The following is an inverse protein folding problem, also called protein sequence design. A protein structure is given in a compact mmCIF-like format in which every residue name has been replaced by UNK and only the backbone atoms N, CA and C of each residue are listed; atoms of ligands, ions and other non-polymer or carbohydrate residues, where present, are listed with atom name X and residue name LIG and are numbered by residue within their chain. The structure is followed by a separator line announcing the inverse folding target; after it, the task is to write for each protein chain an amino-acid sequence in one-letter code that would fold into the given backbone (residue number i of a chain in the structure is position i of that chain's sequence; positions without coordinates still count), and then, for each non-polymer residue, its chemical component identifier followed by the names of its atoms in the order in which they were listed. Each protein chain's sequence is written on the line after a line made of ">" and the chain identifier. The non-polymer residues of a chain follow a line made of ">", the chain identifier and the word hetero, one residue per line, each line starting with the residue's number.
data_IF_753400243282
#
_entry.id   IF_753400243282
#
_cell.length_a   1.000
_cell.length_b   1.000
_cell.length_c   1.000
_cell.angle_alpha   90.00
_cell.angle_beta   90.00
_cell.angle_gamma   90.00
#
_symmetry.space_group_name_H-M   'P 1'
#
loop_
_entity.id
_entity.type
_entity.pdbx_description
1 polymer ?
#
# COMPACT_ATOMS: atom_id res chain seq x y z
N UNK A 1 -17.03 -7.74 -73.62
CA UNK A 1 -15.83 -7.72 -72.58
C UNK A 1 -14.84 -6.62 -72.46
N UNK A 2 -15.10 -5.80 -71.33
CA UNK A 2 -14.34 -4.67 -71.13
C UNK A 2 -13.17 -5.43 -70.44
N UNK A 3 -11.90 -5.44 -71.24
CA UNK A 3 -10.96 -5.92 -70.87
C UNK A 3 -10.19 -4.34 -70.17
N UNK A 4 -9.92 -4.90 -68.81
CA UNK A 4 -9.15 -3.34 -68.11
C UNK A 4 -7.96 -3.75 -68.33
N UNK A 5 -6.82 -2.71 -69.38
CA UNK A 5 -5.15 -2.96 -68.72
C UNK A 5 -5.30 -1.92 -67.83
N UNK A 6 -4.42 -3.35 -66.80
CA UNK A 6 -3.78 -2.57 -65.78
C UNK A 6 -2.71 -2.10 -66.37
N UNK A 7 -1.75 -0.76 -65.93
CA UNK A 7 -1.12 0.08 -66.05
C UNK A 7 -0.21 -1.07 -65.11
N UNK A 8 1.26 -0.55 -65.68
CA UNK A 8 2.91 -1.33 -64.90
C UNK A 8 2.75 -0.42 -63.71
N UNK A 9 2.15 0.52 -63.54
CA UNK A 9 2.04 1.62 -62.26
C UNK A 9 0.65 0.57 -61.15
N UNK A 10 -0.17 0.49 -61.97
CA UNK A 10 -1.41 -0.33 -61.50
C UNK A 10 -1.07 -1.53 -60.81
N UNK A 11 -0.03 -2.52 -61.69
CA UNK A 11 0.66 -3.57 -60.71
C UNK A 11 1.16 -3.36 -59.75
N UNK A 12 1.97 -2.08 -59.48
CA UNK A 12 2.56 -2.38 -58.40
C UNK A 12 1.64 -1.74 -57.04
N UNK A 13 0.84 -1.32 -57.46
CA UNK A 13 -0.19 -0.39 -56.09
C UNK A 13 -0.66 -1.77 -55.77
N UNK A 14 -1.26 -2.75 -56.88
CA UNK A 14 -1.64 -4.24 -55.86
C UNK A 14 -0.75 -4.87 -55.35
N UNK A 15 0.39 -5.21 -55.76
CA UNK A 15 1.31 -5.82 -55.23
C UNK A 15 1.41 -5.46 -53.80
N UNK A 16 1.86 -4.54 -53.82
CA UNK A 16 1.80 -2.96 -52.16
C UNK A 16 0.37 -3.62 -51.23
N UNK A 17 -0.67 -3.22 -52.14
CA UNK A 17 -1.74 -4.02 -51.29
C UNK A 17 -1.80 -5.26 -50.57
N UNK A 18 -1.68 -6.20 -51.89
CA UNK A 18 -1.58 -7.68 -51.49
C UNK A 18 -0.47 -7.62 -50.38
N UNK A 19 0.78 -7.00 -50.13
CA UNK A 19 1.96 -7.61 -49.47
C UNK A 19 1.84 -6.92 -48.07
N UNK A 20 0.64 -5.74 -47.92
CA UNK A 20 0.12 -5.21 -46.75
C UNK A 20 -1.02 -5.77 -45.55
N UNK A 21 -1.65 -6.52 -46.77
CA UNK A 21 -2.52 -7.42 -46.33
C UNK A 21 -2.26 -8.47 -45.95
N UNK A 22 -1.30 -9.40 -46.86
CA UNK A 22 -0.40 -10.48 -45.88
C UNK A 22 0.13 -10.54 -44.78
N UNK A 23 1.23 -9.19 -44.36
CA UNK A 23 1.83 -8.43 -43.13
C UNK A 23 0.97 -8.56 -42.36
N UNK A 24 -0.20 -7.89 -42.43
CA UNK A 24 -0.81 -7.64 -41.44
C UNK A 24 -1.75 -9.13 -40.86
N UNK A 25 -2.40 -10.21 -41.68
CA UNK A 25 -3.04 -11.51 -41.90
C UNK A 25 -1.68 -12.25 -40.50
N UNK A 26 -0.13 -11.93 -40.69
CA UNK A 26 0.47 -12.90 -40.40
C UNK A 26 1.07 -12.11 -38.80
N UNK A 27 0.49 -11.30 -38.86
CA UNK A 27 1.20 -10.45 -37.54
C UNK A 27 -0.43 -10.48 -36.37
N UNK A 28 -1.49 -10.57 -37.08
CA UNK A 28 -2.50 -11.04 -36.10
C UNK A 28 -2.54 -12.55 -35.84
N UNK A 29 -1.95 -12.91 -36.44
CA UNK A 29 -2.17 -14.95 -36.49
C UNK A 29 -0.68 -15.02 -35.80
N UNK A 30 0.13 -14.37 -35.25
CA UNK A 30 1.07 -13.82 -34.24
C UNK A 30 0.93 -13.82 -33.03
N UNK A 31 -0.29 -12.52 -33.14
CA UNK A 31 -0.92 -12.21 -31.64
C UNK A 31 -1.67 -13.23 -31.26
N UNK A 32 -2.51 -13.54 -31.88
CA UNK A 32 -3.54 -14.12 -31.18
C UNK A 32 -3.02 -15.63 -30.88
N UNK A 33 -1.38 -16.90 -31.70
CA UNK A 33 -0.76 -17.38 -30.81
C UNK A 33 -0.24 -17.35 -29.98
N UNK A 34 0.43 -16.14 -29.82
CA UNK A 34 1.26 -15.40 -28.89
C UNK A 34 0.24 -15.71 -27.03
N UNK A 35 -1.01 -15.17 -27.60
CA UNK A 35 -2.16 -15.04 -26.74
C UNK A 35 -2.36 -16.41 -25.79
N UNK A 36 -2.89 -17.23 -27.11
CA UNK A 36 -3.07 -18.69 -26.46
C UNK A 36 -1.77 -19.53 -25.78
N UNK A 37 -0.37 -19.30 -26.25
CA UNK A 37 0.75 -19.94 -26.18
C UNK A 37 0.78 -19.54 -24.47
N UNK A 38 0.80 -18.20 -24.47
CA UNK A 38 0.92 -17.42 -23.08
C UNK A 38 -0.23 -18.20 -21.73
N UNK A 39 -1.63 -18.30 -22.66
CA UNK A 39 -2.51 -18.89 -21.76
C UNK A 39 -2.14 -20.88 -21.46
N UNK A 40 -1.61 -20.72 -22.25
CA UNK A 40 -1.58 -22.66 -21.88
C UNK A 40 -0.44 -22.82 -21.08
N UNK A 41 0.59 -22.09 -21.00
CA UNK A 41 1.92 -22.12 -20.14
C UNK A 41 1.40 -21.72 -18.92
N UNK A 42 0.35 -20.20 -18.62
CA UNK A 42 -0.04 -20.13 -17.67
C UNK A 42 -1.40 -21.50 -16.16
N UNK A 43 -1.66 -22.25 -18.12
CA UNK A 43 -2.61 -23.22 -17.50
C UNK A 43 -1.46 -24.65 -16.82
N UNK A 44 -1.10 -24.97 -17.23
CA UNK A 44 0.42 -25.78 -17.69
C UNK A 44 0.91 -25.45 -15.51
N UNK A 45 1.43 -24.17 -15.63
CA UNK A 45 1.74 -23.84 -14.10
C UNK A 45 1.68 -23.60 -13.37
N UNK A 46 -0.46 -23.36 -13.53
CA UNK A 46 -1.27 -23.40 -12.20
C UNK A 46 -1.21 -25.32 -12.05
N UNK A 47 -1.20 -25.79 -12.87
CA UNK A 47 -1.26 -27.37 -12.93
C UNK A 47 -0.27 -28.03 -11.76
N UNK A 48 1.07 -27.46 -12.64
CA UNK A 48 2.15 -27.73 -11.66
C UNK A 48 2.53 -27.32 -10.04
N UNK A 49 2.10 -26.34 -9.94
CA UNK A 49 1.50 -25.40 -8.72
C UNK A 49 0.33 -26.39 -7.93
N UNK A 50 -0.10 -26.59 -8.48
CA UNK A 50 -1.54 -28.07 -7.42
C UNK A 50 -0.77 -28.84 -7.36
N UNK A 51 -0.15 -29.58 -8.78
CA UNK A 51 0.29 -30.90 -8.30
C UNK A 51 1.22 -30.88 -6.77
N UNK A 52 2.31 -29.67 -7.21
CA UNK A 52 3.44 -29.46 -5.80
C UNK A 52 2.41 -29.48 -4.41
N UNK A 53 1.52 -28.82 -4.61
CA UNK A 53 0.92 -28.11 -3.23
C UNK A 53 -0.12 -30.31 -2.83
N UNK A 54 -0.47 -30.67 -3.54
CA UNK A 54 -1.25 -32.03 -3.60
C UNK A 54 -0.17 -33.06 -2.71
N UNK A 55 1.10 -33.11 -3.73
CA UNK A 55 1.99 -33.77 -2.84
C UNK A 55 2.60 -33.55 -1.81
N UNK A 56 2.77 -31.74 -0.99
CA UNK A 56 3.16 -31.86 0.17
C UNK A 56 1.93 -32.16 1.04
N UNK A 57 0.70 -32.08 0.78
CA UNK A 57 -0.80 -32.58 1.72
C UNK A 57 -0.66 -34.07 1.54
N UNK A 58 -0.02 -34.65 1.55
CA UNK A 58 -0.06 -36.30 1.38
C UNK A 58 0.88 -37.37 2.42
N UNK A 59 2.06 -36.10 2.68
CA UNK A 59 2.68 -36.59 3.63
C UNK A 59 1.97 -35.55 5.43
N UNK A 60 1.01 -35.22 5.35
CA UNK A 60 0.26 -34.72 6.60
C UNK A 60 -0.78 -35.30 6.87
N UNK A 61 -1.33 -35.12 8.35
CA UNK A 61 -2.32 -35.62 9.36
C UNK A 61 -3.60 -36.14 8.33
N UNK A 62 -4.23 -37.51 8.97
CA UNK A 62 -5.21 -38.07 8.59
C UNK A 62 -6.07 -37.34 7.95
N UNK A 63 -6.33 -35.80 7.74
CA UNK A 63 -8.04 -35.46 7.36
C UNK A 63 -7.78 -34.62 6.29
N UNK A 64 -6.11 -34.02 6.07
CA UNK A 64 -5.55 -33.67 4.61
C UNK A 64 -5.26 -34.64 3.54
N UNK A 65 -5.05 -35.81 3.84
CA UNK A 65 -4.96 -36.95 2.77
C UNK A 65 -6.28 -37.11 1.80
N UNK A 66 -7.27 -36.92 3.05
CA UNK A 66 -8.65 -37.64 2.60
C UNK A 66 -8.73 -36.27 1.58
N UNK A 67 -8.24 -35.24 1.69
CA UNK A 67 -8.67 -33.95 0.57
C UNK A 67 -8.39 -33.62 -0.23
N UNK A 68 -6.77 -34.29 -0.14
CA UNK A 68 -6.24 -34.49 -1.61
C UNK A 68 -6.16 -34.86 -2.28
N UNK A 69 -6.60 -36.30 -1.44
CA UNK A 69 -7.61 -37.90 -2.74
C UNK A 69 -8.73 -36.91 -3.53
N UNK A 70 -9.90 -36.42 -2.67
CA UNK A 70 -11.00 -36.00 -3.38
C UNK A 70 -10.73 -34.91 -4.57
N UNK A 71 -9.55 -33.85 -4.53
CA UNK A 71 -9.27 -32.89 -5.18
C UNK A 71 -8.66 -33.80 -6.27
N UNK A 72 -7.78 -35.12 -6.23
CA UNK A 72 -7.20 -35.48 -7.44
C UNK A 72 -8.66 -36.21 -7.93
N UNK A 73 -9.42 -36.79 -7.39
CA UNK A 73 -10.74 -37.37 -8.15
C UNK A 73 -11.06 -36.04 -9.50
N UNK A 74 -11.75 -35.14 -8.30
CA UNK A 74 -12.11 -33.88 -9.40
C UNK A 74 -11.45 -34.24 -10.36
N UNK A 75 -10.01 -34.01 -10.35
CA UNK A 75 -8.98 -33.59 -11.79
C UNK A 75 -9.08 -34.85 -12.66
N UNK A 76 -9.42 -35.68 -12.08
CA UNK A 76 -9.56 -37.22 -13.27
C UNK A 76 -10.66 -37.09 -13.84
N UNK A 77 -11.74 -36.12 -13.72
CA UNK A 77 -12.95 -36.13 -14.43
C UNK A 77 -13.41 -35.64 -15.91
N UNK A 78 -13.16 -36.42 -16.76
CA UNK A 78 -13.29 -36.18 -18.54
C UNK A 78 -14.62 -34.63 -17.96
N UNK A 79 -14.07 -33.52 -18.59
CA UNK A 79 -15.22 -32.78 -18.63
C UNK A 79 -16.14 -32.80 -20.03
N UNK A 80 -16.99 -32.71 -19.54
CA UNK A 80 -18.47 -32.46 -20.75
C UNK A 80 -18.12 -31.60 -21.24
N UNK A 81 -17.59 -31.30 -22.63
CA UNK A 81 -18.16 -30.51 -23.62
C UNK A 81 -19.33 -29.76 -23.30
N UNK A 82 -19.81 -28.51 -23.56
CA UNK A 82 -21.76 -28.12 -23.43
C UNK A 82 -21.77 -28.45 -25.01
N UNK A 83 -23.33 -28.78 -24.68
CA UNK A 83 -24.23 -28.60 -25.69
C UNK A 83 -25.53 -28.33 -24.97
N UNK A 84 -26.18 -26.98 -25.07
CA UNK A 84 -27.14 -26.36 -24.94
C UNK A 84 -28.43 -27.17 -25.07
N UNK A 85 -29.24 -27.78 -24.18
CA UNK A 85 -30.25 -28.18 -24.21
C UNK A 85 -31.15 -28.18 -23.33
N UNK A 86 -32.12 -26.54 -23.35
CA UNK A 86 -33.10 -26.40 -22.56
C UNK A 86 -34.39 -27.43 -21.98
N UNK A 87 -34.32 -27.92 -21.22
CA UNK A 87 -35.69 -28.41 -20.10
C UNK A 87 -35.82 -27.81 -19.18
N UNK A 88 -37.19 -26.99 -18.98
CA UNK A 88 -38.19 -26.90 -17.90
C UNK A 88 -38.45 -27.92 -17.52
N UNK A 89 -37.81 -27.85 -15.89
CA UNK A 89 -39.12 -28.80 -15.10
C UNK A 89 -38.91 -28.20 -13.67
N UNK A 90 -39.73 -27.63 -13.01
CA UNK A 90 -40.77 -27.56 -12.48
C UNK A 90 -39.80 -27.85 -10.62
N UNK A 91 -40.81 -26.55 -9.65
CA UNK A 91 -40.52 -26.87 -8.81
C UNK A 91 -41.60 -27.80 -7.68
N UNK A 92 -40.88 -28.43 -7.24
CA UNK A 92 -42.31 -29.26 -5.68
C UNK A 92 -41.34 -28.80 -4.54
N UNK A 93 -42.02 -28.06 -3.80
CA UNK A 93 -42.01 -28.09 -1.98
C UNK A 93 -41.83 -29.37 -1.45
N UNK A 94 -40.79 -29.20 -0.43
CA UNK A 94 -41.59 -29.74 0.83
C UNK A 94 -40.87 -29.56 1.84
N UNK A 95 -41.58 -28.92 3.05
CA UNK A 95 -41.16 -28.23 4.47
C UNK A 95 -40.68 -29.54 5.36
N UNK A 96 -40.04 -29.01 6.31
CA UNK A 96 -39.96 -29.82 7.52
C UNK A 96 -39.66 -28.84 8.71
N UNK A 97 -40.75 -28.97 9.42
CA UNK A 97 -40.47 -27.82 10.67
C UNK A 97 -40.22 -29.62 11.41
N UNK A 98 -39.77 -28.75 12.33
CA UNK A 98 -39.21 -29.27 13.98
C UNK A 98 -38.95 -28.14 15.10
N UNK A 99 -40.08 -28.01 15.76
CA UNK A 99 -39.37 -26.80 16.79
C UNK A 99 -38.62 -27.48 17.78
N UNK A 100 -38.06 -26.61 19.33
CA UNK A 100 -37.51 -26.72 20.15
C UNK A 100 -38.12 -25.64 20.64
N UNK A 101 -39.30 -25.70 21.69
CA UNK A 101 -39.56 -24.77 22.91
C UNK A 101 -39.08 -25.25 23.65
N UNK A 102 -38.48 -24.64 25.28
CA UNK A 102 -38.84 -24.60 26.44
C UNK A 102 -37.96 -23.63 27.45
N UNK A 103 -38.17 -22.49 27.54
CA UNK A 103 -38.71 -22.19 28.81
C UNK A 103 -37.67 -21.91 30.16
N UNK A 104 -37.66 -20.06 30.27
CA UNK A 104 -36.66 -19.62 31.09
C UNK A 104 -38.10 -20.07 32.71
N UNK A 105 -37.28 -19.76 33.89
CA UNK A 105 -37.91 -19.47 34.75
C UNK A 105 -36.80 -18.65 35.67
N UNK A 106 -38.06 -17.27 35.92
CA UNK A 106 -38.16 -16.26 37.09
C UNK A 106 -36.92 -15.97 37.86
N UNK A 107 -37.01 -14.72 38.54
CA UNK A 107 -36.74 -14.03 38.72
C UNK A 107 -37.07 -14.47 40.40
N UNK A 108 -35.75 -14.56 41.59
CA UNK A 108 -36.15 -13.57 43.20
C UNK A 108 -35.19 -12.91 43.67
N UNK A 109 -35.52 -12.02 43.82
CA UNK A 109 -35.03 -10.71 44.92
C UNK A 109 -35.69 -11.08 46.28
N UNK A 110 -34.71 -10.97 46.90
CA UNK A 110 -34.66 -10.18 48.20
C UNK A 110 -33.55 -9.68 49.45
N UNK A 111 -32.96 -8.57 50.11
CA UNK A 111 -32.87 -8.12 50.59
C UNK A 111 -31.59 -8.81 51.71
N UNK A 112 -30.12 -7.97 51.78
CA UNK A 112 -29.56 -7.01 52.59
C UNK A 112 -29.39 -7.82 54.34
N UNK A 113 -28.09 -8.07 54.41
CA UNK A 113 -27.06 -7.82 55.53
C UNK A 113 -27.66 -8.21 56.89
N UNK A 114 -26.48 -7.93 58.00
CA UNK A 114 -24.92 -8.36 57.90
C UNK A 114 -23.90 -8.98 58.76
N UNK A 115 -22.72 -9.60 58.03
CA UNK A 115 -21.92 -9.52 59.14
C UNK A 115 -20.14 -9.49 59.04
N UNK A 116 -19.74 -8.88 59.99
CA UNK A 116 -18.41 -7.46 60.03
C UNK A 116 -17.77 -9.03 60.08
N UNK A 117 -16.25 -9.45 59.97
CA UNK A 117 -15.56 -10.13 60.36
C UNK A 117 -13.93 -9.02 59.70
N UNK A 118 -13.32 -8.68 60.55
CA UNK A 118 -12.04 -7.75 60.23
C UNK A 118 -10.80 -8.48 60.42
N UNK A 119 -9.80 -8.60 59.78
CA UNK A 119 -8.53 -8.78 59.99
C UNK A 119 -7.80 -8.02 59.07
N UNK A 120 -6.77 -7.20 59.43
CA UNK A 120 -5.39 -7.17 58.50
C UNK A 120 -4.83 -6.38 57.62
N UNK A 121 -4.72 -5.06 57.21
CA UNK A 121 -3.71 -4.39 56.86
C UNK A 121 -2.73 -4.07 57.36
N UNK A 122 -2.01 -4.48 56.37
CA UNK A 122 -0.40 -4.73 55.99
C UNK A 122 -0.08 -3.46 55.84
N UNK A 123 0.35 -2.45 56.04
CA UNK A 123 0.82 -1.11 55.55
C UNK A 123 2.27 -1.77 54.48
N UNK A 124 1.95 -2.00 53.11
CA UNK A 124 3.13 -2.11 52.30
C UNK A 124 3.22 -0.36 51.75
N UNK A 125 4.15 0.13 52.28
CA UNK A 125 4.38 1.29 51.77
C UNK A 125 5.00 1.48 50.11
N UNK A 126 4.24 1.78 49.20
CA UNK A 126 3.98 1.98 48.06
C UNK A 126 5.46 2.90 47.80
N UNK A 127 6.22 2.72 47.45
CA UNK A 127 7.23 3.60 46.95
C UNK A 127 6.43 4.19 45.66
N UNK A 128 6.58 5.17 45.30
CA UNK A 128 6.49 6.12 44.04
C UNK A 128 7.12 5.24 43.06
N UNK A 129 7.05 4.43 42.24
CA UNK A 129 7.05 4.38 40.84
C UNK A 129 6.70 5.74 39.95
N UNK A 130 7.93 6.45 40.18
CA UNK A 130 8.14 7.42 39.20
C UNK A 130 8.38 6.41 38.08
N UNK A 131 7.26 6.11 36.87
CA UNK A 131 7.30 5.99 35.63
C UNK A 131 8.27 7.05 34.88
N UNK A 132 9.40 7.37 35.02
CA UNK A 132 9.79 8.41 33.81
C UNK A 132 9.22 8.19 32.64
N UNK A 133 8.69 9.08 32.20
CA UNK A 133 7.70 8.47 31.21
C UNK A 133 8.56 8.25 30.06
N UNK A 134 8.82 7.22 29.22
CA UNK A 134 9.96 7.31 28.25
C UNK A 134 9.91 7.86 27.58
N UNK A 135 10.81 9.29 27.46
CA UNK A 135 11.30 10.19 26.87
C UNK A 135 11.13 9.96 25.25
N UNK A 136 10.44 9.96 24.61
CA UNK A 136 10.29 10.04 22.72
C UNK A 136 11.36 10.03 22.05
N UNK A 137 11.79 9.15 21.34
CA UNK A 137 12.82 8.87 20.54
C UNK A 137 12.63 8.34 19.17
N UNK A 138 12.47 8.97 18.14
CA UNK A 138 12.13 8.28 16.43
C UNK A 138 13.64 8.91 15.61
N UNK A 139 14.51 8.30 14.97
CA UNK A 139 15.65 8.09 14.14
C UNK A 139 15.50 8.82 13.27
N UNK A 140 15.72 9.39 12.29
CA UNK A 140 15.45 10.35 10.75
C UNK A 140 15.99 9.92 10.08
N UNK A 141 16.13 8.35 9.68
CA UNK A 141 16.71 7.62 8.59
C UNK A 141 16.83 8.36 7.21
N UNK A 142 17.77 9.47 6.56
CA UNK A 142 17.92 9.83 5.40
C UNK A 142 18.60 8.75 3.95
N UNK A 143 17.98 8.12 3.45
CA UNK A 143 18.29 7.56 2.17
C UNK A 143 18.94 8.73 1.61
N UNK A 144 20.47 8.54 1.14
CA UNK A 144 20.94 8.94 0.22
C UNK A 144 22.00 8.36 -0.78
N UNK A 145 22.33 8.70 -1.70
CA UNK A 145 23.49 8.05 -2.78
C UNK A 145 24.39 9.36 -3.34
N UNK A 146 23.77 9.92 -4.88
CA UNK A 146 24.67 11.17 -5.66
C UNK A 146 24.41 12.06 -5.95
N UNK A 147 23.62 12.95 -4.98
CA UNK A 147 22.57 13.85 -5.50
C UNK A 147 23.16 14.37 -4.50
N UNK A 148 24.25 15.46 -4.85
CA UNK A 148 24.54 16.63 -3.58
C UNK A 148 23.44 17.33 -3.33
N UNK A 149 22.13 17.71 -3.87
CA UNK A 149 21.06 18.22 -3.80
C UNK A 149 20.40 17.44 -2.40
N UNK A 150 20.66 16.67 -1.96
CA UNK A 150 20.27 16.42 -0.29
C UNK A 150 20.74 17.03 0.81
N UNK A 151 21.44 18.00 0.29
CA UNK A 151 21.47 19.47 1.12
C UNK A 151 19.94 20.09 1.16
N UNK A 152 19.27 19.94 0.28
CA UNK A 152 17.56 20.67 0.42
C UNK A 152 16.75 20.12 1.42
N UNK A 153 16.81 18.83 1.64
CA UNK A 153 15.98 17.92 2.40
C UNK A 153 16.74 17.84 3.61
N UNK A 154 18.07 17.85 3.89
CA UNK A 154 18.74 18.15 4.89
C UNK A 154 18.54 19.72 5.77
N UNK A 155 18.58 20.51 5.01
CA UNK A 155 18.21 22.16 5.37
C UNK A 155 17.06 22.02 6.19
N UNK A 156 15.87 21.47 5.38
CA UNK A 156 14.94 21.24 6.11
C UNK A 156 14.58 20.65 7.19
N UNK A 157 14.76 19.19 7.21
CA UNK A 157 14.97 18.40 8.16
C UNK A 157 15.39 19.01 9.87
N UNK A 158 16.55 19.24 9.29
CA UNK A 158 17.06 20.82 10.69
C UNK A 158 16.67 21.68 10.87
N UNK A 159 15.94 22.84 10.10
CA UNK A 159 15.07 23.57 10.36
C UNK A 159 14.01 23.27 11.31
N UNK A 160 13.23 22.39 11.03
CA UNK A 160 11.80 22.03 11.59
C UNK A 160 12.02 21.05 12.73
N UNK A 161 13.19 20.86 12.86
CA UNK A 161 13.59 19.56 13.80
C UNK A 161 13.32 20.19 15.30
N UNK A 162 12.43 19.52 16.08
CA UNK A 162 11.99 20.29 17.49
C UNK A 162 13.16 20.19 18.57
N UNK A 163 13.48 18.90 18.57
CA UNK A 163 14.68 18.32 19.49
C UNK A 163 15.59 17.19 19.02
N UNK A 164 16.86 17.32 18.82
CA UNK A 164 18.22 16.52 18.61
C UNK A 164 17.58 15.42 19.39
N UNK A 165 18.12 15.24 20.26
CA UNK A 165 16.93 14.61 21.25
C UNK A 165 16.11 13.31 20.82
N UNK A 166 15.32 14.02 20.52
CA UNK A 166 13.72 13.42 20.33
C UNK A 166 14.11 13.01 18.41
N UNK A 167 15.03 13.57 17.73
CA UNK A 167 14.66 13.23 16.56
C UNK A 167 16.54 13.31 16.20
N UNK A 168 17.08 12.08 16.45
CA UNK A 168 18.56 12.21 15.66
C UNK A 168 18.33 12.19 14.63
N UNK A 169 19.22 12.44 13.58
CA UNK A 169 19.23 12.47 12.22
C UNK A 169 20.10 11.50 11.48
N UNK A 170 20.28 10.28 11.31
CA UNK A 170 21.44 9.33 10.21
C UNK A 170 21.42 9.02 8.89
N UNK A 171 22.20 9.84 8.64
CA UNK A 171 22.40 9.95 6.87
C UNK A 171 23.44 8.86 6.39
N UNK A 172 22.30 7.77 5.69
CA UNK A 172 22.90 6.92 5.33
C UNK A 172 23.32 6.84 3.76
N UNK A 173 24.55 6.75 3.16
CA UNK A 173 24.69 7.08 1.43
C UNK A 173 25.00 5.90 1.01
N UNK A 174 25.20 5.46 -0.07
CA UNK A 174 25.45 4.53 -0.90
C UNK A 174 26.36 5.28 -1.81
N UNK A 175 26.79 4.51 -2.90
CA UNK A 175 26.66 5.33 -4.51
C UNK A 175 28.70 5.53 -4.39
N UNK A 176 29.10 5.70 -2.81
CA UNK A 176 30.14 6.41 -3.06
C UNK A 176 30.80 7.77 -3.70
N UNK A 177 29.80 8.50 -3.71
CA UNK A 177 29.62 9.90 -4.31
C UNK A 177 30.85 10.45 -3.74
N UNK A 178 31.53 11.54 -3.89
CA UNK A 178 32.46 12.32 -3.05
C UNK A 178 31.83 13.81 -2.93
N UNK A 179 30.81 14.19 -4.02
CA UNK A 179 30.30 15.39 -3.60
C UNK A 179 29.25 15.51 -2.42
N UNK A 180 28.15 14.48 -2.84
CA UNK A 180 27.05 13.96 -1.75
C UNK A 180 27.76 13.87 -1.01
N UNK A 181 29.07 12.94 -0.47
CA UNK A 181 29.34 13.07 0.68
C UNK A 181 30.38 14.17 1.63
N UNK A 182 30.38 15.09 0.68
CA UNK A 182 31.13 16.50 1.04
C UNK A 182 30.17 17.10 1.54
N UNK A 183 28.90 17.11 1.02
CA UNK A 183 27.84 17.78 1.10
C UNK A 183 27.13 17.64 2.74
N UNK A 184 26.97 16.04 3.04
CA UNK A 184 26.81 15.32 4.06
C UNK A 184 27.64 15.85 5.76
N UNK A 185 28.97 15.60 5.15
CA UNK A 185 29.88 15.98 6.36
C UNK A 185 29.76 17.55 6.57
N UNK A 186 29.34 18.21 5.98
CA UNK A 186 29.28 19.64 5.76
C UNK A 186 28.65 20.08 7.24
N UNK A 187 27.74 19.37 7.28
CA UNK A 187 26.25 19.48 8.75
C UNK A 187 27.21 18.85 9.85
N UNK A 188 28.31 18.57 10.03
CA UNK A 188 28.93 18.42 11.38
C UNK A 188 28.55 17.17 12.09
N UNK A 189 28.01 17.78 13.77
CA UNK A 189 27.12 17.59 14.53
C UNK A 189 26.46 17.22 14.81
N UNK A 190 25.56 18.17 13.55
CA UNK A 190 23.95 17.86 13.22
C UNK A 190 22.97 16.52 12.89
N UNK A 191 24.08 15.79 12.58
CA UNK A 191 24.02 14.47 12.00
C UNK A 191 25.11 13.45 11.57
N UNK A 192 24.47 11.97 12.09
CA UNK A 192 25.66 10.89 11.92
C UNK A 192 25.40 10.18 10.71
N UNK A 193 26.45 9.95 10.28
CA UNK A 193 27.16 10.28 8.78
C UNK A 193 27.62 8.87 7.98
N UNK A 194 26.99 7.68 7.92
CA UNK A 194 27.51 6.01 7.82
C UNK A 194 27.29 5.94 6.02
N UNK A 195 28.24 5.16 5.82
CA UNK A 195 28.26 5.22 4.30
C UNK A 195 27.66 3.26 3.94
N UNK A 196 27.02 3.05 3.47
CA UNK A 196 27.16 1.85 2.72
C UNK A 196 28.63 1.41 2.32
N UNK A 197 29.20 0.09 2.51
CA UNK A 197 30.26 -0.54 2.25
C UNK A 197 30.65 -1.18 1.24
N UNK A 198 29.86 -2.12 0.91
CA UNK A 198 29.53 -3.12 -0.45
C UNK A 198 28.69 -2.12 -1.58
N UNK A 199 29.50 -1.40 -2.42
CA UNK A 199 29.38 -0.82 -4.09
C UNK A 199 29.09 -1.42 -4.79
N UNK A 200 29.11 -3.03 -4.71
CA UNK A 200 29.33 -4.14 -6.30
C UNK A 200 28.05 -3.69 -6.49
N UNK A 201 28.08 -5.04 -7.37
CA UNK A 201 26.88 -4.88 -8.09
C UNK A 201 26.52 -5.89 -7.37
N UNK A 202 24.76 -5.90 -7.31
CA UNK A 202 23.99 -7.14 -6.88
C UNK A 202 24.47 -8.37 -7.39
N UNK A 203 24.49 -9.43 -6.28
CA UNK A 203 24.71 -10.96 -7.39
C UNK A 203 23.40 -11.41 -7.47
N UNK A 204 23.22 -12.45 -8.18
CA UNK A 204 21.84 -13.27 -8.09
C UNK A 204 20.78 -12.53 -9.16
N UNK A 205 20.96 -11.30 -9.63
CA UNK A 205 20.00 -10.68 -10.38
C UNK A 205 19.78 -10.80 -11.99
N UNK A 206 18.78 -11.97 -11.85
CA UNK A 206 18.08 -12.63 -12.98
C UNK A 206 19.07 -11.48 -14.51
N UNK A 207 19.19 -12.34 -15.67
CA UNK A 207 19.96 -11.88 -16.71
C UNK A 207 18.62 -10.66 -17.51
N UNK A 208 17.57 -11.34 -17.46
CA UNK A 208 16.57 -10.21 -17.53
C UNK A 208 16.41 -9.00 -17.49
N UNK A 209 16.94 -9.24 -15.85
CA UNK A 209 16.57 -7.45 -14.68
C UNK A 209 17.96 -6.64 -14.51
N UNK A 210 18.84 -6.95 -15.33
CA UNK A 210 20.12 -6.20 -15.58
C UNK A 210 20.01 -5.02 -15.73
N UNK A 211 19.30 -4.83 -16.75
CA UNK A 211 19.30 -3.69 -16.44
C UNK A 211 18.53 -2.57 -15.72
N UNK A 212 18.14 -3.36 -14.49
CA UNK A 212 17.20 -2.82 -13.79
C UNK A 212 17.79 -2.58 -12.21
N UNK A 213 19.39 -3.16 -11.85
CA UNK A 213 20.54 -3.07 -11.18
C UNK A 213 19.77 -2.24 -10.37
N UNK A 214 19.74 -0.71 -10.54
CA UNK A 214 19.27 0.01 -9.89
C UNK A 214 18.59 -0.02 -8.99
N UNK A 215 17.57 -0.67 -9.11
CA UNK A 215 16.30 -1.23 -7.86
C UNK A 215 16.78 -1.98 -6.76
N UNK A 216 17.71 -3.16 -7.60
CA UNK A 216 18.21 -3.87 -6.53
C UNK A 216 19.57 -3.25 -5.61
N UNK A 217 20.13 -2.07 -6.39
CA UNK A 217 21.46 -1.38 -5.26
C UNK A 217 20.59 -0.73 -4.35
N UNK A 218 19.45 -0.36 -4.28
CA UNK A 218 18.22 0.46 -3.25
C UNK A 218 17.60 -0.61 -2.38
N UNK A 219 17.53 -1.89 -3.07
CA UNK A 219 16.82 -2.85 -1.96
C UNK A 219 17.98 -3.30 -0.52
N UNK A 220 19.65 -3.35 -1.01
CA UNK A 220 20.55 -3.80 -0.16
C UNK A 220 20.93 -2.65 0.53
N UNK A 221 20.88 -1.33 0.13
CA UNK A 221 21.24 -0.07 0.88
C UNK A 221 19.95 -0.02 2.10
N UNK A 222 18.89 0.22 1.14
CA UNK A 222 17.62 0.06 2.85
C UNK A 222 17.84 -0.98 3.99
N UNK A 223 17.98 -2.39 3.23
CA UNK A 223 18.37 -3.06 4.26
C UNK A 223 19.28 -3.05 5.50
N UNK A 224 20.65 -3.10 4.75
CA UNK A 224 21.98 -2.06 5.67
C UNK A 224 21.76 -0.81 6.27
N UNK A 225 21.16 0.11 5.61
CA UNK A 225 20.62 1.21 6.80
C UNK A 225 19.57 0.87 8.08
N UNK A 226 18.71 0.03 7.95
CA UNK A 226 17.92 -0.19 9.00
C UNK A 226 18.23 -0.91 9.40
N UNK A 227 19.12 -1.96 9.10
CA UNK A 227 19.81 -2.36 10.20
C UNK A 227 21.09 -2.15 10.78
N UNK A 228 21.56 -1.14 10.26
CA UNK A 228 22.50 0.14 11.38
C UNK A 228 21.74 0.44 12.40
N UNK A 229 20.48 1.15 11.75
CA UNK A 229 19.99 1.90 12.72
C UNK A 229 18.88 1.04 13.77
N UNK A 230 18.46 0.23 13.54
CA UNK A 230 17.91 -0.72 14.52
C UNK A 230 18.62 -1.44 15.15
N UNK A 231 19.89 -2.21 14.88
CA UNK A 231 20.22 -3.08 14.83
C UNK A 231 22.03 -3.11 16.03
N UNK A 232 22.50 -1.72 15.43
CA UNK A 232 23.29 -1.55 15.85
C UNK A 232 23.46 -0.28 16.64
N UNK A 233 22.65 0.45 16.06
CA UNK A 233 22.45 2.22 16.74
C UNK A 233 21.69 1.59 17.82
N UNK A 234 20.60 0.80 18.27
CA UNK A 234 19.60 0.32 19.13
C UNK A 234 18.43 0.68 18.92
N UNK A 235 17.94 1.90 18.04
CA UNK A 235 16.65 3.00 18.35
C UNK A 235 15.66 1.98 18.16
N UNK A 236 14.23 2.16 18.04
CA UNK A 236 13.36 1.60 17.94
C UNK A 236 12.15 2.09 17.41
N UNK A 237 12.43 2.99 16.93
CA UNK A 237 11.22 4.12 16.08
C UNK A 237 11.83 4.42 14.72
N UNK A 238 11.96 4.47 13.94
CA UNK A 238 12.33 5.81 12.59
C UNK A 238 11.62 6.13 11.88
N UNK A 239 12.04 7.21 11.31
CA UNK A 239 11.39 8.15 10.04
C UNK A 239 12.57 7.95 8.94
N UNK A 240 11.99 6.84 8.24
CA UNK A 240 12.52 6.86 6.68
C UNK A 240 11.90 7.97 6.15
N UNK A 241 13.61 8.93 5.63
CA UNK A 241 12.78 9.89 4.28
C UNK A 241 14.43 9.73 3.35
N UNK A 242 13.98 9.66 1.85
CA UNK A 242 14.80 9.99 0.51
C UNK A 242 15.15 10.95 0.38
N UNK A 243 16.63 11.36 -0.20
CA UNK A 243 17.26 12.39 -0.30
C UNK A 243 16.72 13.40 -1.17
N UNK A 244 15.68 13.00 -1.88
CA UNK A 244 14.78 13.96 -2.55
C UNK A 244 13.17 14.35 -2.19
N UNK A 245 13.00 14.64 -0.88
CA UNK A 245 11.77 14.86 -0.18
C UNK A 245 12.23 16.16 0.08
N UNK A 246 11.10 17.26 -0.18
CA UNK A 246 10.85 18.36 0.99
C UNK A 246 10.07 18.05 2.20
N UNK A 247 10.09 18.44 3.55
CA UNK A 247 9.05 17.88 4.06
C UNK A 247 8.26 19.40 4.69
N UNK A 248 6.78 18.96 5.46
CA UNK A 248 6.54 20.01 5.64
C UNK A 248 6.77 21.10 6.97
N UNK A 249 6.35 22.02 7.58
CA UNK A 249 6.63 22.73 9.16
C UNK A 249 6.13 22.01 10.13
N UNK A 250 5.49 20.73 10.21
CA UNK A 250 4.67 20.27 11.06
C UNK A 250 5.07 18.51 10.79
N UNK A 251 6.11 18.60 10.12
CA UNK A 251 6.36 16.69 9.63
C UNK A 251 6.71 15.91 11.03
N UNK A 252 7.38 16.69 12.17
CA UNK A 252 7.82 16.15 13.34
C UNK A 252 6.41 15.90 14.21
N UNK A 253 6.33 17.04 14.23
CA UNK A 253 4.66 17.40 15.08
C UNK A 253 3.64 16.04 14.62
N UNK A 254 3.13 15.86 13.43
CA UNK A 254 2.57 14.75 12.49
C UNK A 254 2.90 13.49 13.76
N UNK A 255 4.22 12.69 13.26
CA UNK A 255 4.91 11.94 13.58
C UNK A 255 4.94 11.38 14.90
N UNK A 256 5.45 12.81 15.37
CA UNK A 256 5.05 12.64 17.27
C UNK A 256 3.69 11.99 17.71
N UNK A 257 3.06 12.68 17.22
CA UNK A 257 1.14 12.73 17.54
C UNK A 257 0.69 11.26 17.05
N UNK A 258 1.18 10.84 15.97
CA UNK A 258 0.75 9.52 15.38
C UNK A 258 1.54 8.35 16.14
N UNK A 259 2.64 8.40 16.45
CA UNK A 259 3.64 6.98 17.11
C UNK A 259 2.69 6.35 17.90
N UNK A 260 1.81 6.84 19.58
CA UNK A 260 1.17 6.39 20.09
C UNK A 260 -0.04 5.35 19.61
N UNK A 261 -0.30 6.34 17.85
CA UNK A 261 -1.33 4.91 17.25
C UNK A 261 -0.93 3.52 16.95
N UNK A 262 0.35 3.93 16.50
CA UNK A 262 1.44 2.84 16.05
C UNK A 262 1.84 1.70 16.77
N UNK A 263 1.98 2.06 17.95
CA UNK A 263 2.64 1.31 19.12
C UNK A 263 1.49 0.56 19.95
N UNK A 264 0.19 1.37 20.03
CA UNK A 264 -1.57 0.64 20.30
C UNK A 264 -2.10 -0.27 19.60
N UNK A 265 -2.27 -0.06 18.40
CA UNK A 265 -3.02 -0.57 17.29
C UNK A 265 -2.28 -2.01 16.34
N UNK A 266 -2.27 -2.77 16.63
CA UNK A 266 -1.47 -3.81 15.84
C UNK A 266 -1.61 -4.01 14.70
N UNK A 267 -3.36 -3.49 13.86
CA UNK A 267 -3.45 -3.59 12.76
C UNK A 267 -2.37 -2.23 12.09
N UNK A 268 -2.48 -1.66 12.85
CA UNK A 268 -1.11 -0.75 11.86
C UNK A 268 0.20 -0.55 11.69
N UNK A 269 1.04 -0.60 10.64
CA UNK A 269 2.59 -1.11 10.43
C UNK A 269 3.01 0.30 10.35
N UNK A 270 2.45 1.16 9.55
CA UNK A 270 3.04 2.33 9.18
C UNK A 270 2.46 3.74 9.80
N UNK A 271 3.02 5.09 9.48
CA UNK A 271 2.66 6.44 9.56
C UNK A 271 3.15 6.65 8.13
N UNK A 272 2.50 7.10 7.36
CA UNK A 272 3.24 7.85 6.45
C UNK A 272 2.94 9.45 5.90
N UNK A 273 3.79 10.08 5.43
CA UNK A 273 3.37 11.50 5.36
C UNK A 273 3.02 11.94 4.19
N UNK A 274 2.86 10.70 2.95
CA UNK A 274 2.04 10.66 1.67
C UNK A 274 0.92 10.64 1.61
N UNK A 275 0.49 11.77 0.45
CA UNK A 275 -0.83 11.00 -0.27
C UNK A 275 -0.64 11.07 -1.68
N UNK A 276 -0.69 9.52 -2.47
CA UNK A 276 -0.75 9.25 -3.90
C UNK A 276 -1.84 10.54 -4.55
N UNK A 277 -2.56 10.81 -3.54
CA UNK A 277 -4.06 11.65 -4.39
C UNK A 277 -3.96 12.81 -3.77
N UNK A 278 -2.75 13.64 -3.16
CA UNK A 278 -2.59 14.91 -2.77
C UNK A 278 -2.33 15.89 -3.61
N UNK A 279 -2.88 15.61 -4.76
CA UNK A 279 -2.42 17.14 -5.76
C UNK A 279 -3.49 18.42 -5.41
N UNK A 280 -2.47 19.51 -5.95
CA UNK A 280 -3.16 20.56 -5.76
C UNK A 280 -4.70 20.70 -6.58
N UNK A 281 -5.71 20.91 -5.76
CA UNK A 281 -7.59 21.35 -5.90
C UNK A 281 -7.79 20.29 -5.81
N UNK A 282 -7.26 18.66 -5.09
CA UNK A 282 -7.20 17.79 -4.70
C UNK A 282 -7.80 17.28 -2.96
N UNK A 283 -7.15 17.83 -2.46
CA UNK A 283 -6.95 18.29 -0.93
C UNK A 283 -7.50 19.35 -0.06
N UNK A 284 -8.05 19.34 1.01
CA UNK A 284 -8.86 20.72 1.53
C UNK A 284 -8.39 20.75 3.18
N UNK A 285 -8.67 19.24 3.49
CA UNK A 285 -8.12 19.30 5.16
C UNK A 285 -6.47 19.37 5.87
N UNK A 286 -6.02 20.48 6.38
CA UNK A 286 -4.63 19.93 7.09
C UNK A 286 -5.15 19.12 8.42
N UNK A 287 -6.20 18.78 9.25
CA UNK A 287 -6.18 18.46 9.82
C UNK A 287 -7.51 16.57 10.12
N UNK A 288 -7.26 16.52 8.97
CA UNK A 288 -7.77 15.24 8.38
C UNK A 288 -6.66 13.96 8.16
N UNK A 289 -6.59 12.82 8.90
CA UNK A 289 -5.66 11.57 8.38
C UNK A 289 -6.82 10.50 8.32
N UNK A 290 -6.05 9.47 7.63
CA UNK A 290 -7.16 8.35 7.17
C UNK A 290 -6.17 7.42 7.28
N UNK A 291 -6.66 5.61 7.11
CA UNK A 291 -6.46 4.61 7.52
C UNK A 291 -5.67 4.14 5.64
N UNK A 292 -5.04 3.69 5.52
CA UNK A 292 -5.21 3.11 3.98
C UNK A 292 -4.05 1.91 4.03
N UNK A 293 -4.61 0.90 2.74
CA UNK A 293 -4.05 -0.38 2.62
C UNK A 293 -2.88 -0.59 1.94
N UNK A 294 -2.85 1.04 0.93
CA UNK A 294 -1.68 0.99 -0.19
C UNK A 294 -0.55 1.36 0.96
N UNK A 295 1.04 0.54 0.70
CA UNK A 295 1.84 1.75 1.48
C UNK A 295 2.58 2.39 0.75
N UNK A 296 2.55 3.75 1.34
CA UNK A 296 2.66 4.85 0.20
C UNK A 296 4.49 5.16 0.67
N UNK A 297 5.09 4.91 1.28
CA UNK A 297 6.32 5.21 1.58
C UNK A 297 6.66 6.24 1.75
N UNK A 298 7.75 6.98 1.30
CA UNK A 298 7.70 8.70 0.72
C UNK A 298 8.17 9.31 2.21
N UNK A 299 8.43 9.26 3.37
CA UNK A 299 8.39 9.78 4.75
C UNK A 299 7.65 8.80 5.26
N UNK A 300 7.90 8.08 5.90
CA UNK A 300 7.40 7.35 6.92
C UNK A 300 8.42 6.54 7.48
N UNK A 301 7.10 6.14 8.89
CA UNK A 301 7.77 5.63 9.88
C UNK A 301 6.98 4.07 10.53
N UNK A 302 7.97 3.48 11.14
CA UNK A 302 8.32 2.07 11.30
C UNK A 302 8.61 1.76 12.73
N UNK A 303 8.28 0.69 13.26
CA UNK A 303 8.85 0.46 14.77
C UNK A 303 9.94 -1.09 14.48
N UNK A 304 10.87 -0.98 15.35
CA UNK A 304 11.75 -2.08 15.40
C UNK A 304 11.35 -3.60 15.23
N UNK A 305 10.23 -3.79 15.59
CA UNK A 305 9.08 -4.72 15.64
C UNK A 305 8.77 -5.38 14.34
N UNK A 306 8.55 -4.47 13.27
CA UNK A 306 8.74 -4.82 11.92
C UNK A 306 9.73 -4.65 11.32
N UNK A 307 10.68 -4.33 11.91
CA UNK A 307 11.60 -4.82 10.89
C UNK A 307 12.87 -6.15 11.12
N UNK A 308 11.94 -6.73 12.41
CA UNK A 308 12.79 -7.55 12.99
C UNK A 308 11.63 -9.22 11.77
N UNK A 309 10.34 -8.39 11.53
CA UNK A 309 9.44 -9.66 10.77
C UNK A 309 10.32 -9.47 9.16
N UNK A 310 10.76 -8.31 8.96
CA UNK A 310 10.92 -8.18 7.49
C UNK A 310 12.32 -8.21 7.32
N UNK A 311 13.05 -8.04 7.81
CA UNK A 311 14.69 -8.53 7.68
C UNK A 311 15.02 -10.01 7.44
N UNK A 312 14.31 -10.93 7.85
CA UNK A 312 15.01 -12.57 7.27
C UNK A 312 14.73 -12.71 5.72
N UNK A 313 13.47 -12.19 5.80
CA UNK A 313 12.68 -12.15 4.18
C UNK A 313 12.96 -11.51 3.34
N UNK A 314 14.05 -10.24 3.82
CA UNK A 314 14.22 -8.70 2.72
C UNK A 314 14.49 -9.12 1.46
N UNK A 315 13.84 -8.52 0.53
CA UNK A 315 13.93 -8.72 -1.20
C UNK A 315 15.19 -8.84 -1.76
N UNK A 316 15.72 -8.96 -2.65
CA UNK A 316 17.00 -8.46 -3.70
C UNK A 316 16.79 -7.63 -4.18
N UNK A 317 15.29 -7.14 -4.61
CA UNK A 317 14.93 -5.77 -5.53
C UNK A 317 13.56 -5.60 -5.19
N UNK A 318 13.49 -3.99 -5.88
CA UNK A 318 11.70 -3.72 -5.63
C UNK A 318 10.96 -3.78 -4.43
N UNK A 319 12.05 -2.88 -3.13
CA UNK A 319 11.38 -3.53 -1.82
C UNK A 319 10.35 -3.03 -1.31
N UNK A 320 9.73 -1.82 -1.50
CA UNK A 320 8.21 -0.82 -1.58
C UNK A 320 6.92 -1.82 -2.34
N UNK A 321 7.35 -2.36 -3.61
CA UNK A 321 6.47 -3.29 -4.06
C UNK A 321 6.09 -4.32 -3.47
N UNK A 322 7.06 -4.91 -3.26
CA UNK A 322 7.18 -6.56 -2.33
C UNK A 322 6.45 -6.10 -0.82
N UNK A 323 7.07 -4.97 -0.47
CA UNK A 323 6.47 -4.56 1.22
C UNK A 323 4.44 -4.41 0.86
N UNK A 324 4.38 -4.43 -0.18
CA UNK A 324 2.87 -3.75 -0.75
C UNK A 324 2.12 -5.09 -0.75
N UNK A 325 2.71 -6.71 -1.24
CA UNK A 325 2.33 -7.82 -1.11
C UNK A 325 1.68 -8.35 0.20
N UNK A 326 0.90 -8.74 -0.02
CA UNK A 326 -0.37 -9.73 1.20
C UNK A 326 0.70 -10.03 2.35
N UNK A 327 1.71 -10.57 1.61
CA UNK A 327 2.27 -11.91 2.42
C UNK A 327 3.63 -11.25 3.56
N UNK A 328 3.71 -9.45 3.32
CA UNK A 328 4.37 -8.18 4.18
C UNK A 328 3.28 -7.95 4.84
N UNK A 329 2.55 -6.89 3.95
CA UNK A 329 1.35 -6.95 4.93
C UNK A 329 0.61 -6.99 5.82
N UNK A 330 0.04 -8.40 5.37
CA UNK A 330 -0.65 -9.09 6.60
C UNK A 330 -1.83 -8.18 7.04
N UNK A 331 -2.67 -7.66 6.36
CA UNK A 331 -3.93 -6.96 6.36
C UNK A 331 -4.07 -5.90 7.39
N UNK A 332 -2.67 -5.58 8.06
CA UNK A 332 -2.24 -4.36 8.33
C UNK A 332 -2.57 -2.69 6.79
N UNK A 333 -2.68 -1.31 7.75
CA UNK A 333 -2.59 -0.52 6.99
C UNK A 333 -1.68 0.45 7.88
N UNK A 334 -1.69 1.47 6.90
CA UNK A 334 -0.82 2.33 7.67
C UNK A 334 -1.95 4.08 7.60
N UNK A 335 -1.03 4.84 8.66
CA UNK A 335 -2.05 6.30 8.75
C UNK A 335 -1.53 7.01 7.52
N UNK A 336 -2.20 7.93 7.21
CA UNK A 336 -2.08 9.03 5.89
C UNK A 336 -2.47 10.51 6.15
N UNK A 337 -2.17 11.44 5.45
CA UNK A 337 -2.49 12.79 6.26
C UNK A 337 -3.42 13.02 4.59
N UNK A 338 -4.40 13.82 4.63
CA UNK A 338 -5.28 14.25 3.79
C UNK A 338 -4.13 15.43 2.70
N UNK A 339 -3.69 16.56 2.78
CA UNK A 339 -2.67 17.05 2.80
C UNK A 339 -1.08 16.52 3.10
N UNK A 340 -0.43 16.03 2.25
CA UNK A 340 1.22 15.43 2.06
C UNK A 340 1.76 16.44 3.20
N UNK A 341 2.67 15.69 4.32
CA UNK A 341 3.89 16.17 5.06
C UNK A 341 5.13 16.09 4.22
N UNK A 342 5.31 15.40 3.11
CA UNK A 342 6.19 15.33 1.98
C UNK A 342 5.96 15.63 0.75
N UNK A 343 6.82 16.09 -0.38
CA UNK A 343 7.03 16.52 -1.51
C UNK A 343 8.08 15.97 -2.39
N UNK A 344 8.21 15.34 -3.01
CA UNK A 344 9.58 14.54 -4.07
C UNK A 344 10.02 16.38 -4.73
N UNK A 345 11.16 16.81 -5.18
CA UNK A 345 11.82 17.28 -5.66
C UNK A 345 12.53 16.70 -6.93
N UNK A 346 12.66 15.08 -7.00
CA UNK A 346 13.84 14.56 -7.61
C UNK A 346 13.10 14.00 -9.15
N UNK A 347 13.55 15.09 -10.00
CA UNK A 347 13.03 14.35 -11.34
C UNK A 347 13.91 13.62 -11.93
N UNK A 348 15.01 13.59 -11.54
CA UNK A 348 16.24 12.63 -12.03
C UNK A 348 16.19 11.50 -11.02
N UNK A 349 16.24 10.15 -11.01
CA UNK A 349 16.49 8.75 -10.39
C UNK A 349 16.24 8.02 -11.00
N UNK A 350 16.12 6.74 -10.03
CA UNK A 350 16.69 5.14 -11.01
C UNK A 350 15.26 5.22 -11.71
N UNK A 351 14.03 5.51 -11.53
CA UNK A 351 12.68 5.42 -12.68
C UNK A 351 12.71 6.57 -13.35
N UNK A 352 14.21 6.87 -13.83
CA UNK A 352 14.12 8.04 -15.01
C UNK A 352 13.29 9.04 -15.02
N UNK A 353 12.61 9.29 -13.68
CA UNK A 353 11.54 10.09 -13.91
C UNK A 353 9.75 10.03 -14.19
N UNK A 354 9.99 8.68 -14.08
CA UNK A 354 8.58 7.86 -14.33
C UNK A 354 7.53 8.26 -13.52
N UNK A 355 6.68 9.14 -13.76
CA UNK A 355 5.71 9.72 -13.09
C UNK A 355 6.23 11.27 -12.62
N UNK A 356 7.11 11.17 -12.00
CA UNK A 356 7.57 12.58 -12.22
C UNK A 356 6.58 13.86 -12.62
N UNK A 357 6.99 13.68 -14.20
CA UNK A 357 6.20 15.25 -14.58
C UNK A 357 4.80 15.15 -15.15
N UNK A 358 4.10 13.83 -14.52
CA UNK A 358 2.49 13.38 -15.21
C UNK A 358 1.75 13.61 -13.79
N UNK A 359 2.88 13.51 -12.89
CA UNK A 359 1.80 13.08 -10.91
C UNK A 359 2.83 13.93 -9.89
N UNK A 360 3.75 12.97 -9.57
CA UNK A 360 4.63 13.38 -8.22
C UNK A 360 4.71 14.94 -8.53
N UNK A 361 5.35 15.35 -9.27
CA UNK A 361 5.54 16.84 -8.75
C UNK A 361 3.95 17.86 -8.69
N UNK A 362 2.71 17.20 -9.15
CA UNK A 362 2.04 18.12 -8.51
C UNK A 362 1.17 17.64 -7.01
N UNK A 363 1.93 17.10 -6.47
CA UNK A 363 1.77 16.78 -4.82
C UNK A 363 1.51 17.95 -4.07
N UNK A 364 0.70 18.13 -3.12
CA UNK A 364 0.81 19.82 -2.89
C UNK A 364 1.48 19.34 -1.26
N UNK A 365 2.91 20.25 -0.85
CA UNK A 365 3.24 20.11 0.38
C UNK A 365 2.63 20.86 1.34
N UNK A 366 2.05 20.40 2.68
CA UNK A 366 1.52 21.15 3.19
C UNK A 366 2.46 22.24 3.91
N UNK A 367 1.90 23.51 3.95
CA UNK A 367 2.46 24.74 4.34
C UNK A 367 2.19 25.39 6.04
N UNK A 368 1.23 25.15 6.40
CA UNK A 368 0.41 25.69 7.40
C UNK A 368 0.48 23.85 8.53
N UNK A 369 1.19 25.01 9.45
CA UNK A 369 1.18 23.81 10.88
C UNK A 369 0.21 23.09 11.40
N UNK A 370 -0.30 22.11 11.45
CA UNK A 370 -1.74 21.63 12.50
C UNK A 370 -0.71 20.92 13.90
N UNK A 371 -1.61 21.16 14.84
CA UNK A 371 -1.08 20.51 16.47
C UNK A 371 -1.79 19.28 16.68
N UNK A 372 -1.16 17.99 16.21
CA UNK A 372 -1.74 16.91 16.21
C UNK A 372 -1.78 16.61 17.50
N UNK A 373 -0.71 16.82 18.31
CA UNK A 373 -0.64 16.30 19.94
C UNK A 373 -1.38 16.84 20.77
N UNK A 374 -2.25 18.00 20.50
CA UNK A 374 -3.66 18.70 20.79
C UNK A 374 -4.87 18.15 20.63
N UNK A 375 -4.60 17.34 19.48
CA UNK A 375 -6.24 17.26 18.85
C UNK A 375 -6.15 15.51 19.12
N UNK A 376 -8.06 14.98 19.07
CA UNK A 376 -7.70 13.07 19.47
C UNK A 376 -7.71 12.48 18.17
N UNK A 377 -6.91 11.55 18.49
CA UNK A 377 -6.57 11.04 16.98
C UNK A 377 -7.30 9.73 17.33
N UNK A 378 -8.14 9.32 18.58
CA UNK A 378 -7.98 8.23 18.47
C UNK A 378 -9.38 7.52 17.55
N UNK A 379 -9.87 8.59 16.94
CA UNK A 379 -10.69 7.82 15.48
C UNK A 379 -9.98 6.65 14.61
N UNK A 380 -8.84 7.27 14.74
CA UNK A 380 -7.63 6.18 13.48
C UNK A 380 -7.22 4.71 14.61
N UNK A 381 -8.34 4.54 15.04
CA UNK A 381 -7.80 3.49 16.06
C UNK A 381 -9.27 2.15 14.93
N UNK A 382 -8.42 0.98 14.62
CA UNK A 382 -9.46 0.43 13.48
C UNK A 382 -10.78 0.06 13.65
N UNK A 383 -11.13 -0.19 15.30
CA UNK A 383 -12.31 -0.46 15.58
C UNK A 383 -13.19 1.11 15.48
N UNK A 384 -12.35 2.05 15.74
CA UNK A 384 -13.41 3.33 15.55
C UNK A 384 -12.96 3.73 14.25
N UNK A 385 -12.60 3.21 13.40
CA UNK A 385 -12.25 4.37 12.52
C UNK A 385 -13.07 3.11 11.59
N UNK A 386 -13.07 1.91 11.35
CA UNK A 386 -14.22 1.03 10.85
C UNK A 386 -15.66 1.39 10.86
N UNK A 387 -16.05 2.23 12.25
CA UNK A 387 -17.00 1.91 12.45
C UNK A 387 -17.89 4.05 12.14
N UNK A 388 -16.57 4.66 12.41
CA UNK A 388 -16.70 6.19 11.90
C UNK A 388 -16.72 6.32 10.89
N UNK A 389 -15.60 5.59 9.80
CA UNK A 389 -15.50 6.17 8.57
C UNK A 389 -16.36 5.10 7.33
N UNK A 390 -15.92 4.05 7.49
CA UNK A 390 -16.71 2.94 6.34
C UNK A 390 -18.03 2.92 6.29
N UNK A 391 -19.40 2.64 7.76
CA UNK A 391 -20.25 2.91 7.71
C UNK A 391 -20.90 4.37 7.19
N UNK A 392 -19.91 5.21 7.65
CA UNK A 392 -20.48 6.40 7.46
C UNK A 392 -20.64 6.63 6.20
N UNK A 393 -19.32 6.39 5.12
CA UNK A 393 -19.20 6.36 3.58
C UNK A 393 -20.31 5.77 2.35
N UNK A 394 -20.57 4.52 3.54
CA UNK A 394 -21.71 3.42 2.79
C UNK A 394 -23.05 4.21 2.74
N UNK A 395 -23.21 5.11 4.13
CA UNK A 395 -24.61 5.85 4.05
C UNK A 395 -24.72 7.29 3.46
N UNK A 396 -23.71 8.03 2.48
CA UNK A 396 -23.78 9.13 1.71
C UNK A 396 -24.27 8.74 0.22
N UNK A 397 -24.96 10.46 0.23
CA UNK A 397 -25.49 10.19 -1.26
C UNK A 397 -25.00 9.46 -2.58
N UNK A 398 -25.31 8.72 -3.03
CA UNK A 398 -24.42 7.90 -4.27
C UNK A 398 -24.66 8.67 -5.62
N UNK A 399 -24.20 8.83 -5.77
CA UNK A 399 -23.93 9.61 -7.48
C UNK A 399 -22.75 8.92 -8.66
N UNK A 400 -22.68 9.34 -9.74
CA UNK A 400 -21.89 9.04 -10.76
C UNK A 400 -20.61 10.00 -10.70
N UNK A 401 -19.70 9.50 -10.99
CA UNK A 401 -18.65 10.25 -11.86
C UNK A 401 -18.88 11.50 -12.80
N UNK A 402 -20.28 10.85 -13.77
CA UNK A 402 -20.58 11.93 -14.56
C UNK A 402 -21.22 13.59 -14.00
N UNK A 403 -21.98 12.61 -13.42
CA UNK A 403 -22.70 13.80 -12.26
C UNK A 403 -21.56 14.93 -11.63
N UNK A 404 -20.55 14.64 -11.42
CA UNK A 404 -19.60 15.46 -10.85
C UNK A 404 -19.18 16.26 -11.78
N UNK A 405 -18.49 15.76 -12.71
CA UNK A 405 -17.94 16.21 -13.68
C UNK A 405 -18.94 17.47 -14.33
N UNK A 406 -20.31 16.70 -14.69
CA UNK A 406 -20.86 18.22 -15.09
C UNK A 406 -21.18 18.84 -13.69
N UNK A 407 -20.83 19.07 -12.93
CA UNK A 407 -21.55 19.83 -11.88
C UNK A 407 -23.16 19.77 -11.49
N UNK A 408 -23.51 18.03 -11.32
CA UNK A 408 -25.01 18.26 -11.17
C UNK A 408 -25.14 17.94 -9.43
N UNK A 409 -24.00 17.69 -8.79
CA UNK A 409 -23.89 17.15 -7.74
C UNK A 409 -23.75 18.35 -6.76
N UNK A 410 -25.12 18.29 -5.68
CA UNK A 410 -25.20 19.79 -4.77
C UNK A 410 -24.59 19.47 -3.36
N UNK A 411 -24.52 17.54 -2.80
CA UNK A 411 -23.98 17.41 -1.53
C UNK A 411 -22.24 17.98 -1.53
N UNK A 412 -21.88 18.07 -0.22
CA UNK A 412 -20.25 18.38 -0.36
C UNK A 412 -19.52 16.57 0.12
N UNK A 413 -20.59 15.93 -0.11
CA UNK A 413 -19.55 14.32 0.98
C UNK A 413 -20.50 13.48 0.03
N UNK A 414 -19.91 12.71 -0.95
CA UNK A 414 -20.63 11.40 -1.87
C UNK A 414 -19.70 10.17 -2.07
N UNK A 415 -20.16 8.85 -2.27
CA UNK A 415 -20.01 8.23 -2.76
C UNK A 415 -20.16 7.83 -4.56
N UNK A 416 -19.17 7.12 -5.06
CA UNK A 416 -19.11 6.51 -6.60
C UNK A 416 -18.73 5.41 -6.35
N UNK A 417 -19.62 4.94 -7.17
CA UNK A 417 -19.54 3.79 -7.12
C UNK A 417 -18.55 2.38 -8.05
N UNK A 418 -17.72 1.83 -8.04
CA UNK A 418 -16.82 0.84 -9.26
C UNK A 418 -17.08 -0.71 -8.67
N UNK A 419 -16.89 -1.32 -10.27
CA UNK A 419 -17.87 -2.81 -10.11
C UNK A 419 -16.56 -3.67 -10.39
N UNK A 420 -15.33 -3.05 -11.24
CA UNK A 420 -13.94 -3.62 -11.42
C UNK A 420 -13.16 -3.09 -11.54
N UNK A 421 -11.55 -3.68 -11.57
CA UNK A 421 -10.94 -2.59 -11.57
C UNK A 421 -10.42 -2.07 -12.52
N UNK A 422 -11.31 -2.37 -14.30
CA UNK A 422 -11.05 -1.68 -15.17
C UNK A 422 -11.83 -0.15 -14.82
N UNK A 423 -13.43 -0.28 -14.15
CA UNK A 423 -14.72 0.26 -14.02
C UNK A 423 -13.48 0.87 -13.70
N UNK A 424 -12.88 1.25 -12.05
CA UNK A 424 -12.28 1.87 -11.02
C UNK A 424 -11.21 3.25 -11.79
N UNK A 425 -10.70 2.44 -12.63
CA UNK A 425 -9.70 2.98 -14.32
C UNK A 425 -10.35 4.47 -14.57
N UNK A 426 -11.50 4.05 -14.86
CA UNK A 426 -12.19 4.72 -15.84
C UNK A 426 -12.89 5.76 -14.87
N UNK A 427 -13.25 5.67 -13.55
CA UNK A 427 -13.92 6.81 -12.75
C UNK A 427 -12.57 7.54 -11.81
N UNK A 428 -11.29 6.96 -11.95
CA UNK A 428 -10.65 7.54 -11.35
C UNK A 428 -9.66 8.38 -11.97
N UNK A 429 -9.66 8.35 -13.30
CA UNK A 429 -9.15 8.93 -14.56
C UNK A 429 -10.26 10.38 -14.68
N UNK A 430 -11.81 9.69 -14.76
CA UNK A 430 -12.74 11.09 -14.83
C UNK A 430 -12.33 12.14 -13.42
N UNK A 431 -11.93 11.54 -12.23
CA UNK A 431 -11.94 12.25 -11.29
C UNK A 431 -10.28 12.61 -11.25
N UNK A 432 -9.73 12.04 -11.66
CA UNK A 432 -8.03 12.91 -11.66
C UNK A 432 -7.77 12.29 -10.47
N UNK A 433 -7.84 11.06 -10.09
CA UNK A 433 -7.18 9.97 -9.12
C UNK A 433 -6.22 9.25 -9.81
N UNK A 434 -5.14 8.76 -9.21
CA UNK A 434 -4.48 7.82 -9.61
C UNK A 434 -5.18 6.25 -9.95
N UNK A 435 -5.27 5.63 -11.12
CA UNK A 435 -5.58 4.34 -11.90
C UNK A 435 -5.09 3.11 -11.53
N UNK A 436 -3.83 3.09 -10.89
CA UNK A 436 -2.99 1.95 -10.69
C UNK A 436 -3.68 0.97 -9.56
N UNK A 437 -3.02 -0.06 -9.71
CA UNK A 437 -2.93 -1.19 -8.16
C UNK A 437 -2.01 -1.49 -8.41
N UNK A 438 -1.42 -1.68 -6.80
CA UNK A 438 -0.17 -2.53 -6.52
C UNK A 438 -1.07 -3.49 -5.60
N UNK A 439 -0.41 -5.34 -5.84
CA UNK A 439 -0.79 -6.14 -4.84
C UNK A 439 -2.38 -5.80 -4.72
N UNK A 440 -3.27 -5.57 -5.72
CA UNK A 440 -4.95 -6.02 -6.07
C UNK A 440 -5.43 -4.34 -5.09
N UNK A 441 -4.50 -3.72 -4.80
CA UNK A 441 -4.92 -2.32 -3.58
C UNK A 441 -4.67 -1.23 -4.81
N UNK A 442 -5.82 -0.26 -4.47
CA UNK A 442 -5.45 0.95 -5.39
C UNK A 442 -5.26 1.98 -4.88
N UNK A 443 -4.69 3.10 -4.71
CA UNK A 443 -3.44 3.98 -4.35
C UNK A 443 -4.74 4.80 -3.17
N UNK A 444 -3.74 4.65 -1.88
CA UNK A 444 -4.56 4.99 -0.77
C UNK A 444 -5.69 4.41 -0.44
N UNK A 445 -6.24 2.98 -0.99
CA UNK A 445 -7.76 2.96 -0.46
C UNK A 445 -7.65 2.75 0.92
N UNK A 446 -8.64 2.13 1.71
CA UNK A 446 -8.51 1.36 2.52
C UNK A 446 -9.68 0.42 2.07
N UNK A 447 -10.25 -0.82 2.67
CA UNK A 447 -11.02 -1.47 1.95
C UNK A 447 -11.74 -0.89 0.85
N UNK A 448 -10.95 -1.13 0.01
CA UNK A 448 -11.20 -0.81 -1.29
C UNK A 448 -11.68 0.66 -1.65
N UNK A 449 -12.16 1.45 -0.50
CA UNK A 449 -12.33 3.15 -0.64
C UNK A 449 -11.32 4.07 -0.66
N UNK A 450 -11.33 4.71 -1.83
CA UNK A 450 -10.18 5.57 -2.26
C UNK A 450 -11.16 7.26 -1.97
N UNK A 451 -10.78 7.93 -1.29
CA UNK A 451 -10.74 9.28 -0.78
C UNK A 451 -10.40 10.66 -1.53
N UNK A 452 -10.69 11.32 -2.18
CA UNK A 452 -10.19 12.66 -2.57
C UNK A 452 -11.34 13.54 -2.57
N UNK A 453 -10.44 14.98 -2.94
CA UNK A 453 -11.31 16.06 -3.35
C UNK A 453 -11.71 15.69 -4.88
N UNK A 454 -13.07 16.04 -5.07
CA UNK A 454 -12.69 16.95 -6.31
C UNK A 454 -13.76 18.14 -6.88
N UNK A 455 -13.29 18.92 -7.21
CA UNK A 455 -13.84 19.99 -7.48
C UNK A 455 -14.69 21.04 -5.94
N UNK A 456 -14.18 20.53 -4.86
CA UNK A 456 -14.41 20.75 -3.62
C UNK A 456 -15.27 20.25 -2.84
N UNK A 457 -15.69 19.38 -3.26
CA UNK A 457 -16.58 17.82 -3.00
C UNK A 457 -15.70 16.89 -2.33
N UNK A 458 -16.15 16.30 -1.03
CA UNK A 458 -15.67 15.12 -0.54
C UNK A 458 -16.21 14.07 -1.34
N UNK A 459 -15.20 13.17 -1.98
CA UNK A 459 -15.64 11.99 -2.91
C UNK A 459 -14.87 11.14 -2.80
N UNK A 460 -16.02 10.00 -2.29
CA UNK A 460 -15.28 8.27 -1.90
C UNK A 460 -15.68 7.31 -2.87
N UNK A 461 -14.45 6.54 -4.17
CA UNK A 461 -14.86 6.03 -5.03
C UNK A 461 -15.02 4.39 -4.12
N UNK A 462 -16.15 3.81 -4.27
CA UNK A 462 -16.26 2.75 -3.05
C UNK A 462 -16.99 1.47 -4.27
N UNK A 463 -16.30 0.16 -3.50
CA UNK A 463 -16.44 -0.84 -4.24
C UNK A 463 -18.04 -1.52 -4.22
N UNK A 464 -18.40 -1.50 -5.40
CA UNK A 464 -20.13 -1.87 -5.59
C UNK A 464 -20.24 -3.37 -5.01
N UNK A 465 -19.69 -3.82 -4.34
CA UNK A 465 -19.86 -5.26 -3.77
C UNK A 465 -18.97 -5.35 -2.74
#
# INVERSE_FOLDING_TARGET
>A
MKVVFITKQGWWIILAACVFVLGNCVLLYRFINKTSIAELEKAARLKEISDSYLENLKESDSKLKDLAEAVQRLQSKPVKSDNIGLEIREQNNNEVHAGFQVETPAEVQLKAEPQKTATLLKSKLLLPVTTEAEEFVAAVLVMACNRPTVKRCLDLLIKYRPSVKEFPIVVSQDCGDAATANVIRSYGNQVSFIQQPDLSDVRDVPANMRGMMGYFKISRHYKWALGQVFDNMGYDTVLIVEDDLDIAPDFYEYFKATKPLLDKDPSLWCVSAWNDNGKEGMVKRNDVLYRTDFFPGLGWMMRKSLWVELEPKWPLGFWDDWMREASQRKDRSCIRPEIPRTRTFGRVGVSRGQFYDQHLKFIKLNDQKHPFSKTDLSYLLKDNYDQRFVVRVHSLPLVTADQLVEKKVFATDVQVHYSSPMNFAQVAKQLGAMTDFKAGIPRMAYKGIVSIVFSGINVHIVPSE
#
